data_IF_356084408878
#
_entry.id   IF_356084408878
#
_cell.length_a   1.000
_cell.length_b   1.000
_cell.length_c   1.000
_cell.angle_alpha   90.00
_cell.angle_beta   90.00
_cell.angle_gamma   90.00
#
_symmetry.space_group_name_H-M   'P 1'
#
loop_
_entity.id
_entity.type
_entity.pdbx_description
1 polymer ?
#
# COMPACT_ATOMS: atom_id res chain seq x y z
N UNK A 1 -19.72 -0.48 -6.50
CA UNK A 1 -19.11 -0.03 -7.79
C UNK A 1 -17.47 -1.05 -7.12
N UNK A 2 -16.59 -1.28 -7.55
CA UNK A 2 -15.24 -1.77 -7.19
C UNK A 2 -14.83 -1.16 -6.15
N UNK A 3 -14.33 0.58 -6.48
CA UNK A 3 -13.96 1.14 -5.36
C UNK A 3 -14.87 1.20 -4.19
N UNK A 4 -15.87 1.26 -4.15
CA UNK A 4 -17.07 1.46 -3.02
C UNK A 4 -16.55 0.03 -1.77
N UNK A 5 -16.71 -1.03 -2.74
CA UNK A 5 -16.55 -2.09 -1.73
C UNK A 5 -15.19 -2.98 -1.43
N UNK A 6 -13.92 -2.46 -2.51
CA UNK A 6 -12.82 -2.07 -1.66
C UNK A 6 -12.67 -1.29 -0.65
N UNK A 7 -12.94 -0.04 -0.66
CA UNK A 7 -12.94 0.64 0.05
C UNK A 7 -14.03 0.65 1.68
N UNK A 8 -15.36 -0.03 1.33
CA UNK A 8 -15.79 -1.04 2.69
C UNK A 8 -14.88 -1.61 3.64
N UNK A 9 -14.44 -2.74 2.68
CA UNK A 9 -13.46 -3.89 3.15
C UNK A 9 -12.57 -3.42 3.77
N UNK A 10 -11.70 -2.23 3.40
CA UNK A 10 -10.94 -1.53 4.20
C UNK A 10 -11.48 -0.66 5.32
N UNK A 11 -12.22 -0.53 5.24
CA UNK A 11 -13.13 0.04 6.65
C UNK A 11 -13.19 -0.60 7.50
N UNK A 12 -14.18 -2.22 7.18
CA UNK A 12 -14.01 -2.86 7.96
C UNK A 12 -12.69 -3.80 8.76
N UNK A 13 -11.79 -3.92 8.15
CA UNK A 13 -10.48 -4.70 8.74
C UNK A 13 -10.18 -3.49 9.54
N UNK A 14 -10.42 -1.92 9.25
CA UNK A 14 -9.14 -1.10 9.99
C UNK A 14 -10.43 -1.03 11.09
N UNK A 15 -11.39 -1.26 11.42
CA UNK A 15 -12.40 -0.76 12.56
C UNK A 15 -12.17 -2.05 13.32
N UNK A 16 -11.78 -3.47 13.09
CA UNK A 16 -11.88 -4.53 13.51
C UNK A 16 -10.52 -4.88 14.47
N UNK A 17 -9.36 -3.94 13.38
CA UNK A 17 -7.60 -4.87 14.02
C UNK A 17 -8.15 -3.43 14.98
N UNK A 18 -8.40 -2.29 15.43
CA UNK A 18 -8.81 -1.19 16.06
C UNK A 18 -9.50 -1.70 17.34
N UNK A 19 -10.49 -2.23 17.14
CA UNK A 19 -10.99 -2.51 18.26
C UNK A 19 -10.11 -4.07 19.18
N UNK A 20 -9.25 -4.20 18.59
CA UNK A 20 -7.96 -5.56 19.14
C UNK A 20 -7.21 -4.41 19.20
N UNK A 21 -6.97 -3.51 19.60
CA UNK A 21 -5.75 -2.52 19.92
C UNK A 21 -4.63 -3.11 18.46
N UNK A 22 -4.94 -3.63 17.82
CA UNK A 22 -3.56 -3.50 16.52
C UNK A 22 -3.52 -2.81 15.69
N UNK A 23 -2.89 -1.82 15.83
CA UNK A 23 -1.83 -1.07 14.33
C UNK A 23 -2.35 -1.38 13.60
N UNK A 24 -2.75 -0.23 12.03
CA UNK A 24 -2.81 -0.88 11.01
C UNK A 24 -2.21 0.07 9.86
N UNK A 25 -1.44 -0.42 9.16
CA UNK A 25 -0.47 0.01 8.25
C UNK A 25 -1.33 0.62 6.56
N UNK A 26 -1.50 1.20 6.20
CA UNK A 26 -1.87 0.87 4.64
C UNK A 26 -0.84 0.90 3.67
N UNK A 27 -0.69 0.23 2.61
CA UNK A 27 -0.07 0.24 1.73
C UNK A 27 -0.47 0.46 0.49
N UNK A 28 0.16 1.53 -0.31
CA UNK A 28 -0.69 1.75 -2.27
C UNK A 28 -0.33 0.37 -2.72
N UNK A 29 -1.59 0.24 -3.54
CA UNK A 29 -1.37 -0.85 -4.38
C UNK A 29 -0.27 -0.48 -5.31
N UNK A 30 0.49 -1.25 -6.27
CA UNK A 30 1.15 -1.04 -7.21
C UNK A 30 0.81 -0.74 -8.37
N UNK A 31 2.26 -0.27 -9.50
CA UNK A 31 1.57 -0.19 -10.70
C UNK A 31 1.42 -1.76 -11.45
N UNK A 32 0.43 -2.16 -12.49
CA UNK A 32 -0.10 -3.03 -12.85
C UNK A 32 -0.07 -3.01 -14.63
N UNK A 33 0.06 -1.54 -15.14
CA UNK A 33 -0.07 -1.53 -16.36
C UNK A 33 1.10 -2.41 -17.46
N UNK A 34 0.21 -3.06 -18.57
CA UNK A 34 1.17 -4.27 -19.57
C UNK A 34 1.05 -5.52 -19.20
N UNK A 35 0.43 -5.43 -17.59
CA UNK A 35 -0.01 -7.37 -17.24
C UNK A 35 -0.02 -7.84 -18.10
N UNK A 36 0.24 -9.19 -18.26
CA UNK A 36 -0.56 -10.00 -19.71
C UNK A 36 -1.50 -11.32 -18.89
N UNK A 37 -1.33 -11.15 -17.47
CA UNK A 37 -1.97 -11.61 -16.71
C UNK A 37 -3.55 -10.94 -16.09
N UNK A 38 -3.60 -9.60 -15.81
CA UNK A 38 -4.88 -8.74 -15.77
C UNK A 38 -5.26 -8.42 -17.16
N UNK A 39 -4.64 -8.08 -17.80
CA UNK A 39 -5.00 -7.42 -18.98
C UNK A 39 -5.79 -5.57 -18.77
N UNK A 40 -4.97 -4.92 -18.06
CA UNK A 40 -5.33 -3.57 -17.79
C UNK A 40 -6.37 -3.06 -18.52
N UNK A 41 -7.57 -2.09 -18.33
CA UNK A 41 -8.08 -1.08 -18.85
C UNK A 41 -7.77 0.06 -18.30
N UNK A 42 -8.11 1.06 -19.15
CA UNK A 42 -8.06 2.44 -18.29
C UNK A 42 -8.70 2.56 -17.38
N UNK A 43 -10.18 1.74 -16.96
CA UNK A 43 -11.04 1.87 -16.16
C UNK A 43 -10.42 1.28 -14.82
N UNK A 44 -9.69 -0.15 -14.94
CA UNK A 44 -9.28 -0.58 -13.60
C UNK A 44 -7.40 -0.04 -13.59
N UNK A 45 -6.95 1.13 -14.43
CA UNK A 45 -5.89 1.75 -14.08
C UNK A 45 -6.42 3.15 -13.53
N UNK A 46 -8.11 3.53 -13.44
CA UNK A 46 -8.67 4.20 -13.30
C UNK A 46 -8.88 4.18 -11.34
N UNK A 47 -9.55 2.79 -11.08
CA UNK A 47 -9.78 2.08 -9.90
C UNK A 47 -8.23 2.16 -9.12
N UNK A 48 -7.58 1.85 -9.41
CA UNK A 48 -6.41 2.11 -8.99
C UNK A 48 -6.31 2.90 -8.25
N UNK A 49 -5.99 4.32 -8.96
CA UNK A 49 -5.63 5.57 -8.54
C UNK A 49 -6.72 5.45 -7.41
N UNK A 50 -7.90 6.04 -7.80
CA UNK A 50 -8.75 6.07 -6.42
C UNK A 50 -8.81 5.49 -5.39
N UNK A 51 -8.37 4.56 -5.50
CA UNK A 51 -8.36 3.47 -4.01
C UNK A 51 -6.76 3.99 -3.76
N UNK A 52 -5.77 3.92 -4.07
CA UNK A 52 -4.65 5.15 -3.83
C UNK A 52 -5.07 6.07 -3.17
N UNK A 53 -5.79 7.10 -3.65
CA UNK A 53 -5.73 8.29 -3.13
C UNK A 53 -6.30 8.09 -1.89
N UNK A 54 -7.57 7.32 -2.06
CA UNK A 54 -8.38 7.04 -0.55
C UNK A 54 -6.98 6.23 0.67
N UNK A 55 -6.12 5.41 0.48
CA UNK A 55 -5.73 4.76 0.84
C UNK A 55 -4.42 6.02 1.63
N UNK A 56 -3.73 7.01 0.76
CA UNK A 56 -3.41 8.47 1.66
C UNK A 56 -3.94 9.22 1.84
N UNK A 57 -4.97 9.20 1.97
CA UNK A 57 -5.90 10.44 2.61
C UNK A 57 -5.78 10.32 4.22
N UNK A 58 -5.90 11.44 4.87
CA UNK A 58 -5.57 11.22 6.42
C UNK A 58 -7.11 10.35 6.97
N UNK A 59 -6.23 9.74 7.99
CA UNK A 59 -7.62 9.32 9.24
C UNK A 59 -8.24 7.88 8.91
N UNK A 60 -7.50 7.28 7.81
CA UNK A 60 -8.19 5.62 7.35
C UNK A 60 -6.89 5.23 8.34
N UNK A 61 -5.63 5.39 8.32
CA UNK A 61 -4.86 4.22 8.84
C UNK A 61 -4.10 5.11 9.70
N UNK A 62 -3.05 4.08 10.52
CA UNK A 62 -2.10 4.88 11.34
C UNK A 62 -1.03 5.19 10.78
N UNK A 63 -0.46 4.77 9.97
CA UNK A 63 0.79 5.06 8.88
C UNK A 63 0.22 4.51 7.71
N UNK A 64 0.83 5.22 6.28
CA UNK A 64 0.76 4.54 4.86
C UNK A 64 2.22 4.58 4.47
N UNK A 65 2.58 3.27 3.67
CA UNK A 65 3.79 3.37 3.37
C UNK A 65 3.29 3.21 1.87
N UNK A 66 4.35 4.28 0.95
CA UNK A 66 3.51 4.51 -0.49
C UNK A 66 4.32 3.47 -1.18
N UNK A 67 4.39 2.38 -1.40
CA UNK A 67 4.68 1.04 -1.86
C UNK A 67 4.71 1.33 -3.64
N UNK A 68 3.59 1.80 -4.15
CA UNK A 68 3.44 2.77 -5.32
C UNK A 68 4.50 3.26 -5.99
N UNK A 69 4.84 4.28 -5.46
CA UNK A 69 5.99 5.40 -5.60
C UNK A 69 7.42 4.59 -5.42
N UNK A 70 7.71 3.40 -4.55
CA UNK A 70 9.15 2.62 -4.47
C UNK A 70 9.15 2.01 -5.65
N UNK A 71 8.35 1.34 -6.34
CA UNK A 71 8.32 0.63 -7.55
C UNK A 71 8.29 1.22 -8.61
N UNK A 72 7.02 1.97 -9.09
CA UNK A 72 6.85 2.77 -10.56
C UNK A 72 8.17 3.34 -11.28
N UNK A 73 7.75 3.10 -12.91
CA UNK A 73 8.87 3.69 -13.35
C UNK A 73 8.19 5.07 -12.82
N UNK A 74 9.20 6.77 -12.83
CA UNK A 74 8.95 7.89 -12.97
C UNK A 74 8.63 8.63 -14.62
N UNK A 75 9.38 7.90 -15.43
CA UNK A 75 8.68 8.33 -16.58
C UNK A 75 7.46 8.13 -17.19
N UNK A 76 7.00 6.30 -16.58
CA UNK A 76 6.12 6.05 -16.90
C UNK A 76 5.07 5.67 -15.27
N UNK A 77 4.38 5.72 -14.22
CA UNK A 77 4.17 5.90 -13.55
C UNK A 77 3.13 4.64 -13.59
N UNK A 78 2.40 4.33 -14.58
CA UNK A 78 1.34 3.25 -14.23
C UNK A 78 2.04 2.08 -14.39
N UNK A 79 3.38 1.93 -14.68
CA UNK A 79 4.58 0.64 -14.49
C UNK A 79 5.36 0.27 -13.72
N UNK A 80 5.47 -0.60 -13.32
CA UNK A 80 6.88 -0.63 -12.60
C UNK A 80 7.86 -0.52 -12.86
N UNK A 81 8.96 0.27 -12.57
CA UNK A 81 10.41 0.56 -13.49
C UNK A 81 10.79 -1.40 -13.55
N UNK A 82 11.45 -0.76 -14.93
CA UNK A 82 12.15 -2.27 -15.72
C UNK A 82 13.17 -3.16 -14.49
N UNK A 83 13.80 -2.73 -13.71
CA UNK A 83 14.90 -3.25 -12.93
C UNK A 83 14.24 -3.62 -11.84
N UNK A 84 13.11 -3.48 -11.60
CA UNK A 84 11.77 -4.30 -10.15
C UNK A 84 11.11 -4.88 -10.83
N UNK A 85 10.72 -4.90 -12.06
CA UNK A 85 9.76 -6.11 -12.80
C UNK A 85 10.05 -7.10 -12.61
N UNK A 86 9.23 -8.62 -12.69
CA UNK A 86 9.91 -10.01 -13.01
C UNK A 86 9.54 -10.29 -14.34
N UNK A 87 8.50 -9.23 -14.73
CA UNK A 87 8.90 -9.20 -16.28
C UNK A 87 7.70 -10.00 -16.77
N UNK A 88 6.92 -9.58 -15.76
CA UNK A 88 4.63 -9.73 -15.99
C UNK A 88 4.15 -8.50 -15.95
N UNK A 89 5.03 -7.15 -15.83
CA UNK A 89 4.60 -6.32 -15.65
C UNK A 89 3.40 -5.85 -14.45
N UNK A 90 3.10 -7.09 -13.44
CA UNK A 90 2.13 -7.10 -12.04
C UNK A 90 3.21 -7.21 -10.92
N UNK A 91 4.07 -8.15 -10.91
CA UNK A 91 4.84 -8.55 -9.21
C UNK A 91 6.82 -7.90 -9.68
N UNK A 92 6.90 -7.48 -8.63
CA UNK A 92 7.79 -7.08 -7.87
C UNK A 92 8.64 -8.50 -7.77
N UNK A 93 10.47 -8.14 -8.90
CA UNK A 93 11.37 -9.19 -8.46
C UNK A 93 11.95 -8.88 -7.29
N UNK A 94 13.49 -9.21 -7.02
CA UNK A 94 13.74 -9.63 -5.72
C UNK A 94 14.39 -8.06 -5.56
N UNK A 95 14.92 -7.37 -6.70
CA UNK A 95 15.30 -5.86 -6.03
C UNK A 95 14.09 -5.02 -5.56
N UNK A 96 12.80 -5.41 -6.49
CA UNK A 96 11.59 -4.66 -6.31
C UNK A 96 11.11 -4.83 -5.23
N UNK A 97 11.02 -5.80 -4.46
CA UNK A 97 11.03 -6.26 -2.86
C UNK A 97 11.55 -5.83 -2.25
N UNK A 98 13.25 -5.50 -2.12
CA UNK A 98 14.20 -5.02 -1.61
C UNK A 98 13.85 -3.16 -1.59
N UNK A 99 13.43 -2.54 -2.71
CA UNK A 99 13.13 -1.26 -2.90
C UNK A 99 11.49 -1.05 -1.91
N UNK A 100 10.91 -2.35 -1.99
CA UNK A 100 9.58 -1.82 -1.13
C UNK A 100 9.80 -2.08 0.74
N UNK A 101 10.73 -3.06 0.49
CA UNK A 101 11.31 -3.43 1.95
C UNK A 101 11.99 -1.63 2.44
N UNK A 102 12.88 -1.28 1.76
CA UNK A 102 13.52 0.15 1.86
C UNK A 102 12.49 1.66 2.55
N UNK A 103 11.31 1.08 1.75
CA UNK A 103 10.28 2.32 2.03
C UNK A 103 9.57 1.98 2.85
N UNK A 104 10.12 1.32 3.91
CA UNK A 104 9.08 0.53 5.40
C UNK A 104 9.91 1.87 6.50
N UNK A 105 9.19 2.71 7.19
CA UNK A 105 10.24 3.65 7.94
C UNK A 105 9.91 2.64 9.41
N UNK A 106 11.20 2.10 9.79
CA UNK A 106 11.28 1.22 10.90
C UNK A 106 10.80 1.81 12.43
N UNK A 107 10.45 3.22 12.21
CA UNK A 107 10.16 4.20 13.37
C UNK A 107 8.32 3.75 13.95
N UNK A 108 8.12 3.01 12.67
CA UNK A 108 6.72 2.25 12.33
C UNK A 108 6.57 1.11 13.77
N UNK A 109 7.48 0.87 14.09
CA UNK A 109 7.29 -0.59 15.02
C UNK A 109 7.94 -0.91 16.21
N UNK A 110 8.73 0.70 16.36
CA UNK A 110 9.32 1.39 17.86
C UNK A 110 7.59 1.37 18.88
N UNK A 111 7.82 0.56 19.85
CA UNK A 111 6.60 0.48 20.66
C UNK A 111 7.29 2.16 21.48
N UNK A 112 5.77 2.67 21.53
CA UNK A 112 5.46 4.01 22.12
C UNK A 112 5.85 3.58 23.94
N UNK A 113 7.08 4.19 23.70
CA UNK A 113 7.00 3.95 25.68
C UNK A 113 6.59 5.32 26.38
N UNK A 114 5.41 4.78 26.51
CA UNK A 114 4.50 5.16 27.41
C UNK A 114 5.29 5.11 28.99
N UNK A 115 4.62 6.25 29.92
CA UNK A 115 5.26 6.07 31.41
C UNK A 115 4.71 4.68 32.03
N UNK A 116 5.70 3.54 32.61
CA UNK A 116 4.64 2.58 33.55
C UNK A 116 4.49 2.85 34.17
N UNK A 117 3.34 2.23 34.10
CA UNK A 117 2.14 2.74 35.34
C UNK A 117 2.71 2.32 36.23
N UNK A 118 3.47 2.86 37.45
CA UNK A 118 3.73 2.22 38.65
C UNK A 118 3.01 2.67 38.95
N UNK A 119 1.27 1.70 39.44
CA UNK A 119 0.44 1.50 40.15
C UNK A 119 0.60 1.03 41.72
N UNK A 120 -0.08 2.03 42.66
CA UNK A 120 -1.06 1.41 43.61
C UNK A 120 0.13 0.33 44.63
#
# INVERSE_FOLDING_TARGET
TLIHNMIGAYRQIILQAREHHIKVIGGTITPFKGSNYYHPSAATLQDRREINDWIRAPGHFDAVIHFAHAVRDPKHPQRLRPMFDSGDNLHPNPAGYEAMADAIPLSLFKRSTGPSGAGR
#
